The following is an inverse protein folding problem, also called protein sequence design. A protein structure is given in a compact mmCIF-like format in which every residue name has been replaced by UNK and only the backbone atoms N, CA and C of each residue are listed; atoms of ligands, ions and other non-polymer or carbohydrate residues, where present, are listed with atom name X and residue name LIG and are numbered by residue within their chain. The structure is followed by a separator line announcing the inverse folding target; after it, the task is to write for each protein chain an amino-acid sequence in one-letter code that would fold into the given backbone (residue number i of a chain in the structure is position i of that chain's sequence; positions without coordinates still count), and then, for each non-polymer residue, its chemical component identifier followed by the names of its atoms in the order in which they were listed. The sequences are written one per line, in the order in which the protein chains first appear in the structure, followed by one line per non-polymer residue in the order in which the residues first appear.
data_IF_483492902680
#
_entry.id   IF_483492902680
#
_cell.length_a   1.000
_cell.length_b   1.000
_cell.length_c   1.000
_cell.angle_alpha   90.00
_cell.angle_beta   90.00
_cell.angle_gamma   90.00
#
_symmetry.space_group_name_H-M   'P 1'
#
loop_
_entity.id
_entity.type
_entity.pdbx_description
1 polymer ?
#
# COMPACT_ATOMS: atom_id res chain seq x y z
N UNK A 1 -7.80 -30.27 -11.53
CA UNK A 1 -8.94 -29.89 -10.61
C UNK A 1 -8.80 -28.69 -10.37
N UNK A 2 -9.82 -27.60 -10.36
CA UNK A 2 -9.68 -26.47 -9.97
C UNK A 2 -9.59 -26.14 -8.45
N UNK A 3 -9.12 -25.61 -8.04
CA UNK A 3 -8.25 -25.18 -6.78
C UNK A 3 -8.52 -23.91 -6.51
N UNK A 4 -9.00 -23.37 -5.05
CA UNK A 4 -8.90 -21.90 -4.38
C UNK A 4 -8.43 -22.29 -2.90
N UNK A 5 -7.25 -21.38 -3.34
CA UNK A 5 -6.30 -21.46 -2.07
C UNK A 5 -7.01 -20.16 -0.89
N UNK A 6 -7.46 -20.21 0.12
CA UNK A 6 -7.97 -19.03 1.02
C UNK A 6 -6.26 -19.26 2.23
N UNK A 7 -6.20 -18.13 2.05
CA UNK A 7 -4.88 -17.62 2.73
C UNK A 7 -5.32 -16.54 3.91
N UNK A 8 -5.45 -16.96 5.20
CA UNK A 8 -5.72 -16.05 6.08
C UNK A 8 -4.06 -15.81 7.02
N UNK A 9 -4.60 -14.81 7.10
CA UNK A 9 -3.14 -14.29 7.61
C UNK A 9 -3.12 -13.74 9.47
N UNK A 10 -1.94 -13.81 10.47
CA UNK A 10 -2.28 -13.42 11.43
C UNK A 10 -3.12 -12.07 11.62
N UNK A 11 -3.02 -10.91 10.92
CA UNK A 11 -3.34 -10.03 11.03
C UNK A 11 -4.92 -9.84 10.65
N UNK A 12 -5.49 -11.10 10.39
CA UNK A 12 -7.04 -11.28 10.21
C UNK A 12 -7.34 -11.05 8.38
N UNK A 13 -7.02 -10.71 7.84
CA UNK A 13 -7.01 -10.33 6.41
C UNK A 13 -6.95 -11.92 5.60
N UNK A 14 -7.73 -12.07 4.62
CA UNK A 14 -7.79 -13.25 3.89
C UNK A 14 -7.80 -13.04 2.40
N UNK A 15 -6.85 -13.36 1.89
CA UNK A 15 -6.17 -13.53 0.30
C UNK A 15 -7.15 -14.56 -0.17
N UNK A 16 -8.01 -14.97 -1.14
CA UNK A 16 -8.50 -15.73 -2.53
C UNK A 16 -7.49 -15.93 -3.57
N UNK A 17 -6.46 -17.11 -3.67
CA UNK A 17 -6.13 -17.38 -4.93
C UNK A 17 -6.88 -18.40 -5.49
N UNK A 18 -7.43 -18.48 -6.81
CA UNK A 18 -8.30 -19.63 -7.15
C UNK A 18 -6.95 -19.80 -8.45
N UNK A 19 -6.61 -20.86 -8.58
CA UNK A 19 -5.88 -21.46 -9.56
C UNK A 19 -7.05 -22.04 -11.28
N UNK A 20 -6.84 -21.22 -12.08
CA UNK A 20 -7.83 -21.55 -13.28
C UNK A 20 -6.98 -22.21 -13.91
N UNK A 21 -6.49 -24.06 -13.59
CA UNK A 21 -6.53 -24.92 -14.23
C UNK A 21 -7.52 -25.85 -14.95
N UNK A 22 -8.55 -25.10 -15.16
CA UNK A 22 -9.72 -25.50 -16.24
C UNK A 22 -9.20 -25.63 -17.58
N UNK A 23 -9.20 -26.72 -18.00
CA UNK A 23 -8.88 -27.16 -19.60
C UNK A 23 -10.22 -26.82 -20.70
N UNK A 24 -9.93 -25.94 -21.66
CA UNK A 24 -10.96 -25.48 -22.19
C UNK A 24 -12.51 -26.25 -22.82
N UNK A 25 -12.23 -27.55 -22.51
CA UNK A 25 -13.23 -28.06 -23.00
C UNK A 25 -14.63 -28.99 -22.24
N UNK A 26 -14.47 -28.54 -21.29
CA UNK A 26 -15.99 -28.05 -20.24
C UNK A 26 -16.39 -27.49 -19.27
N UNK A 27 -17.44 -26.86 -19.09
CA UNK A 27 -18.16 -25.98 -18.24
C UNK A 27 -17.38 -25.11 -17.41
N UNK A 28 -17.98 -24.40 -16.56
CA UNK A 28 -17.71 -23.91 -15.28
C UNK A 28 -17.24 -24.30 -14.08
N UNK A 29 -16.25 -24.80 -13.46
CA UNK A 29 -15.59 -25.48 -12.50
C UNK A 29 -16.67 -25.87 -11.74
N UNK A 30 -17.71 -26.55 -11.17
CA UNK A 30 -19.13 -26.66 -10.31
C UNK A 30 -18.96 -26.39 -8.78
N UNK A 31 -17.57 -27.20 -8.95
CA UNK A 31 -17.21 -27.40 -7.63
C UNK A 31 -15.44 -27.17 -7.13
N UNK A 32 -15.03 -25.62 -7.08
CA UNK A 32 -13.76 -26.11 -7.10
C UNK A 32 -13.41 -26.35 -5.75
N UNK A 33 -11.95 -27.60 -4.88
CA UNK A 33 -11.55 -27.41 -4.23
C UNK A 33 -10.85 -26.70 -3.11
N UNK A 34 -11.52 -26.20 -2.20
CA UNK A 34 -11.14 -25.23 -1.18
C UNK A 34 -10.33 -25.99 -0.24
N UNK A 35 -8.84 -24.97 -0.52
CA UNK A 35 -7.42 -25.16 0.83
C UNK A 35 -7.56 -23.59 1.30
N UNK A 36 -7.60 -24.33 2.52
CA UNK A 36 -7.88 -22.92 3.71
C UNK A 36 -6.34 -23.29 4.35
N UNK A 37 -5.17 -21.99 4.53
CA UNK A 37 -4.10 -22.20 5.06
C UNK A 37 -4.08 -21.08 6.06
N UNK A 38 -3.28 -21.24 6.95
CA UNK A 38 -3.08 -19.40 7.89
C UNK A 38 -1.61 -19.13 8.19
N UNK A 39 -1.27 -18.65 7.97
CA UNK A 39 0.22 -17.96 7.67
C UNK A 39 0.34 -16.89 8.89
N UNK A 40 1.03 -17.15 9.89
CA UNK A 40 1.24 -16.82 11.49
C UNK A 40 2.50 -15.22 11.15
N UNK A 41 1.57 -14.34 9.98
CA UNK A 41 2.41 -13.10 9.58
C UNK A 41 1.47 -11.89 9.10
N UNK A 42 1.99 -10.61 9.04
CA UNK A 42 1.36 -9.75 8.30
C UNK A 42 1.14 -9.76 7.18
N UNK A 43 -0.01 -9.37 6.44
CA UNK A 43 0.31 -8.83 5.61
C UNK A 43 0.95 -7.56 4.96
N UNK A 44 1.27 -7.05 3.78
CA UNK A 44 1.65 -5.89 3.19
C UNK A 44 0.81 -4.82 3.91
N UNK A 45 -0.33 -4.71 3.76
CA UNK A 45 -1.11 -4.06 4.08
C UNK A 45 -1.09 -3.57 5.32
N UNK A 46 -0.59 -4.17 6.52
CA UNK A 46 -0.86 -4.35 8.09
C UNK A 46 0.89 -4.52 8.10
N UNK A 47 2.13 -4.54 7.40
CA UNK A 47 3.07 -4.38 7.36
C UNK A 47 3.48 -2.67 8.14
N UNK A 48 4.01 -2.40 9.00
CA UNK A 48 4.53 -0.67 9.27
C UNK A 48 5.47 -0.14 8.51
N UNK A 49 5.98 -0.64 7.90
CA UNK A 49 7.18 -0.14 7.07
C UNK A 49 6.67 0.52 5.63
N UNK A 50 5.68 -1.01 4.95
CA UNK A 50 5.03 -0.14 3.93
C UNK A 50 3.97 0.62 4.26
N UNK A 51 3.04 0.71 5.77
CA UNK A 51 2.33 1.56 5.64
C UNK A 51 2.91 2.98 5.73
N UNK A 52 4.47 3.35 6.45
CA UNK A 52 4.49 4.23 6.65
C UNK A 52 5.70 4.73 4.81
N UNK A 53 5.95 4.06 4.61
CA UNK A 53 6.02 4.22 3.06
C UNK A 53 4.94 4.71 2.51
N UNK A 54 4.01 3.96 2.61
CA UNK A 54 2.62 4.65 1.75
C UNK A 54 1.87 5.95 1.88
N UNK A 55 1.88 6.32 3.80
CA UNK A 55 1.84 7.23 4.45
C UNK A 55 2.70 8.60 3.71
N UNK A 56 4.23 8.44 3.48
CA UNK A 56 5.27 9.64 3.33
C UNK A 56 4.91 10.03 1.73
N UNK A 57 4.68 8.51 0.55
CA UNK A 57 4.19 8.65 -0.68
C UNK A 57 3.35 9.72 -1.41
N UNK A 58 1.66 9.58 0.10
CA UNK A 58 1.06 10.19 -0.54
C UNK A 58 1.29 11.52 0.09
N UNK A 59 1.83 11.65 1.65
CA UNK A 59 2.50 13.54 1.85
C UNK A 59 3.24 14.19 0.82
N UNK A 60 4.00 13.56 0.08
CA UNK A 60 4.85 14.29 -0.51
C UNK A 60 4.47 14.53 -1.56
N UNK A 61 3.49 13.23 -2.19
CA UNK A 61 2.74 14.23 -3.56
C UNK A 61 1.39 15.22 -3.11
N UNK A 62 1.19 15.10 -2.37
CA UNK A 62 -0.09 16.13 -1.85
C UNK A 62 0.79 17.10 -1.73
N UNK A 63 1.56 17.27 -0.79
CA UNK A 63 2.65 18.80 -0.60
C UNK A 63 2.96 19.29 -1.94
N UNK A 64 3.78 18.20 -2.86
CA UNK A 64 4.09 18.61 -4.16
C UNK A 64 2.70 19.65 -4.49
N UNK A 65 1.66 18.87 -5.41
CA UNK A 65 0.63 19.23 -5.79
C UNK A 65 0.26 21.10 -4.95
N UNK A 66 -0.04 20.96 -3.91
CA UNK A 66 -0.16 22.26 -2.93
C UNK A 66 0.99 23.47 -2.96
N UNK A 67 2.31 22.67 -3.03
CA UNK A 67 3.86 23.70 -3.51
C UNK A 67 3.03 24.25 -5.10
N UNK A 68 2.93 23.10 -5.60
CA UNK A 68 2.77 24.41 -7.38
C UNK A 68 1.61 25.17 -7.19
N UNK A 69 0.33 24.83 -6.36
CA UNK A 69 -1.05 25.97 -6.84
C UNK A 69 -0.56 27.39 -5.71
N UNK A 70 0.63 27.09 -4.42
CA UNK A 70 1.18 28.38 -4.32
C UNK A 70 1.80 29.11 -4.93
N UNK A 71 2.49 28.52 -5.56
CA UNK A 71 3.90 29.31 -6.66
C UNK A 71 2.71 30.14 -7.22
N UNK A 72 2.12 29.37 -8.23
CA UNK A 72 0.97 30.15 -8.80
C UNK A 72 0.37 30.85 -8.23
N UNK A 73 0.02 31.17 -7.11
CA UNK A 73 -1.23 32.06 -6.56
C UNK A 73 -0.08 32.82 -6.05
N UNK A 74 0.89 33.38 -5.95
CA UNK A 74 1.94 34.06 -5.81
C UNK A 74 2.77 34.77 -6.94
N UNK A 75 2.81 34.10 -7.90
CA UNK A 75 3.11 34.30 -9.22
C UNK A 75 1.70 35.69 -9.41
N UNK A 76 0.70 35.39 -9.21
CA UNK A 76 -0.44 36.39 -9.52
C UNK A 76 -0.62 37.64 -8.40
N UNK A 77 0.10 37.38 -6.92
CA UNK A 77 -0.41 38.26 -6.36
C UNK A 77 -1.24 37.75 -5.31
N UNK A 78 -2.24 36.80 -5.59
CA UNK A 78 -3.24 36.00 -4.87
C UNK A 78 -3.10 35.93 -2.93
N UNK A 79 -3.28 36.77 -2.22
CA UNK A 79 -2.32 36.23 -1.09
C UNK A 79 -3.88 35.83 -0.38
N UNK A 80 -4.69 36.08 -0.98
CA UNK A 80 -6.07 34.74 0.20
C UNK A 80 -5.81 33.36 -0.36
N UNK A 81 -5.23 33.16 -1.49
CA UNK A 81 -5.37 31.96 -1.95
C UNK A 81 -4.04 31.19 -1.38
N UNK A 82 -2.95 31.75 -0.94
CA UNK A 82 -1.87 31.75 -0.59
C UNK A 82 -1.66 31.32 0.86
N UNK A 83 -2.44 32.42 1.60
CA UNK A 83 -2.93 31.60 3.48
C UNK A 83 -3.50 30.46 2.83
N UNK A 84 -4.48 30.22 2.29
CA UNK A 84 -5.51 29.03 2.18
C UNK A 84 -4.37 28.02 1.74
N UNK A 85 -3.70 27.76 0.87
CA UNK A 85 -2.88 27.20 0.99
C UNK A 85 -1.85 26.51 2.00
N UNK A 86 -1.44 26.98 2.44
CA UNK A 86 -0.27 27.14 4.09
C UNK A 86 -1.29 26.40 4.61
N UNK A 87 -2.58 27.13 4.75
CA UNK A 87 -3.53 26.02 6.00
C UNK A 87 -3.41 24.75 5.54
N UNK A 88 -3.60 24.26 4.21
CA UNK A 88 -3.87 22.84 4.06
C UNK A 88 -2.62 22.06 4.06
N UNK A 89 -1.59 23.20 3.63
CA UNK A 89 -0.34 22.04 3.63
C UNK A 89 0.05 22.25 4.97
N UNK A 90 -0.49 22.92 6.05
CA UNK A 90 -0.44 22.39 7.74
C UNK A 90 -1.06 21.49 8.21
N UNK A 91 -2.23 21.28 7.74
CA UNK A 91 -3.24 20.00 7.91
C UNK A 91 -2.51 19.27 7.00
N UNK A 92 -1.86 18.47 5.70
CA UNK A 92 -1.62 17.24 5.20
C UNK A 92 -0.59 17.08 6.00
N UNK A 93 0.46 18.03 7.22
CA UNK A 93 1.32 17.63 7.62
C UNK A 93 0.53 17.00 9.32
N UNK A 94 -0.17 17.52 9.59
CA UNK A 94 -0.61 17.02 10.94
C UNK A 94 -1.34 16.08 10.49
N UNK A 95 -1.86 15.52 9.53
CA UNK A 95 -2.34 14.37 8.95
C UNK A 95 -2.10 13.26 8.73
N UNK A 96 -0.88 13.34 8.06
CA UNK A 96 0.78 12.54 7.83
C UNK A 96 1.46 11.87 9.22
N UNK A 97 1.64 13.27 9.97
CA UNK A 97 1.77 12.95 11.55
C UNK A 97 0.72 11.73 12.45
N UNK A 98 -0.26 12.24 12.51
CA UNK A 98 -0.81 11.28 13.07
C UNK A 98 -1.40 9.44 12.28
N UNK A 99 -1.41 9.43 11.33
CA UNK A 99 -1.09 8.51 10.61
C UNK A 99 0.08 7.85 11.01
N UNK A 100 1.49 8.33 10.79
CA UNK A 100 2.41 7.40 11.52
C UNK A 100 2.10 7.18 12.73
N UNK A 101 1.67 7.91 13.43
CA UNK A 101 1.62 7.77 15.14
C UNK A 101 0.91 6.08 15.64
N UNK A 102 -0.18 6.33 14.34
CA UNK A 102 -1.28 4.80 14.46
C UNK A 102 -0.35 3.77 14.08
N UNK A 103 0.80 3.98 13.02
CA UNK A 103 1.30 2.49 13.01
C UNK A 103 2.39 2.60 14.03
N UNK A 104 3.06 3.23 14.98
CA UNK A 104 3.87 3.13 15.81
C UNK A 104 3.19 1.66 17.15
N UNK A 105 2.00 1.83 16.92
CA UNK A 105 1.00 1.13 18.32
C UNK A 105 0.62 -0.36 17.90
N UNK A 106 1.37 -0.78 16.69
CA UNK A 106 1.30 -2.03 16.08
C UNK A 106 2.55 -2.93 16.25
N UNK A 107 2.41 -4.11 17.77
CA UNK A 107 3.31 -4.65 17.84
C UNK A 107 3.75 -5.19 16.64
N UNK A 108 5.25 -5.20 16.85
CA UNK A 108 6.10 -6.03 15.92
C UNK A 108 6.62 -7.52 16.54
N UNK A 109 6.15 -8.39 16.09
CA UNK A 109 7.18 -9.62 16.92
C UNK A 109 8.27 -9.46 15.58
N UNK A 110 9.60 -9.50 16.50
CA UNK A 110 10.72 -9.47 15.87
C UNK A 110 11.50 -10.12 15.04
N UNK A 111 10.73 -11.45 14.68
CA UNK A 111 11.10 -12.68 13.85
C UNK A 111 10.91 -12.58 12.33
N UNK A 112 9.99 -11.61 11.97
CA UNK A 112 10.13 -11.72 10.44
C UNK A 112 11.18 -10.83 9.32
N UNK A 113 11.95 -11.68 8.78
CA UNK A 113 12.92 -11.21 7.65
C UNK A 113 11.84 -11.70 6.07
N UNK A 114 11.95 -10.23 6.11
CA UNK A 114 11.02 -9.99 4.73
C UNK A 114 12.87 -10.37 3.40
N UNK A 115 12.69 -11.35 2.53
CA UNK A 115 13.49 -10.93 1.32
C UNK A 115 13.47 -9.50 0.60
N UNK A 116 14.29 -8.96 0.64
CA UNK A 116 14.57 -7.80 -0.08
C UNK A 116 14.29 -8.13 -1.99
N UNK A 117 13.08 -7.18 -2.19
CA UNK A 117 13.13 -7.90 -3.47
C UNK A 117 14.25 -6.98 -4.84
N UNK A 118 14.91 -7.79 -4.53
CA UNK A 118 15.95 -7.39 -5.81
C UNK A 118 15.52 -7.09 -7.24
N UNK A 119 15.40 -6.12 -7.40
CA UNK A 119 15.15 -5.19 -8.61
C UNK A 119 16.57 -4.94 -8.81
N UNK A 120 17.19 -6.35 -9.30
CA UNK A 120 18.67 -5.60 -10.22
C UNK A 120 18.43 -6.75 -11.57
N UNK A 121 17.91 -6.53 -12.58
CA UNK A 121 17.69 -6.53 -13.70
C UNK A 121 18.81 -6.00 -14.59
N UNK A 122 19.60 -6.28 -14.09
CA UNK A 122 20.88 -5.34 -15.19
C UNK A 122 20.74 -6.32 -16.18
N UNK A 123 20.55 -5.00 -17.81
CA UNK A 123 20.47 -4.86 -19.26
C UNK A 123 22.30 -5.10 -19.59
N UNK A 124 22.58 -6.70 -19.68
CA UNK A 124 23.96 -6.01 -20.58
C UNK A 124 23.53 -6.14 -22.06
N UNK A 125 23.90 -5.13 -22.48
CA UNK A 125 23.82 -4.84 -23.87
C UNK A 125 25.30 -4.73 -23.88
N UNK A 126 25.86 -5.74 -24.86
CA UNK A 126 26.69 -6.10 -26.01
C UNK A 126 27.32 -7.60 -25.84
#
# INVERSE_FOLDING_TARGET
MCTTLKTTMACGHTFTRTSEQCTPSSSPCNTPDVQCRFFNDTCAKCDPEQRRRRVKMEYEYRHAELMQLYLAAKKVGNRDTMIRLEYMMTENTLSTRQRNFEVGLVRRDPDVMWEESSSETSHKFE
#
